data_IF_634765756458
#
_entry.id   IF_634765756458
#
_cell.length_a   1.000
_cell.length_b   1.000
_cell.length_c   1.000
_cell.angle_alpha   90.00
_cell.angle_beta   90.00
_cell.angle_gamma   90.00
#
_symmetry.space_group_name_H-M   'P 1'
#
loop_
_entity.id
_entity.type
_entity.pdbx_description
1 polymer ?
#
# COMPACT_ATOMS: atom_id res chain seq x y z
N UNK A 1 0.98 16.65 -4.50
CA UNK A 1 0.87 15.19 -4.33
C UNK A 1 2.22 14.13 -4.20
N UNK A 2 2.12 13.17 -5.73
CA UNK A 2 3.08 12.77 -5.92
C UNK A 2 4.35 12.60 -4.93
N UNK A 3 4.96 14.12 -5.17
CA UNK A 3 6.61 14.47 -4.30
C UNK A 3 6.04 14.37 -3.29
N UNK A 4 5.39 14.76 -2.14
CA UNK A 4 4.91 14.60 -0.59
C UNK A 4 5.02 13.31 -0.36
N UNK A 5 4.07 12.38 -0.84
CA UNK A 5 4.09 10.73 -0.95
C UNK A 5 5.52 10.24 -1.07
N UNK A 6 6.15 10.48 -2.08
CA UNK A 6 7.34 9.87 -2.08
C UNK A 6 8.49 10.03 -1.37
N UNK A 7 8.78 11.54 -0.70
CA UNK A 7 9.22 11.81 0.52
C UNK A 7 8.88 11.49 1.80
N UNK A 8 7.82 11.42 1.93
CA UNK A 8 7.37 10.78 3.23
C UNK A 8 7.37 9.55 3.16
N UNK A 9 7.06 8.80 1.94
CA UNK A 9 7.93 6.80 1.80
C UNK A 9 9.50 7.23 2.06
N UNK A 10 10.03 7.59 1.49
CA UNK A 10 11.51 6.94 1.79
C UNK A 10 12.22 7.79 3.13
N UNK A 11 11.49 8.92 4.09
CA UNK A 11 11.67 9.45 5.23
C UNK A 11 11.07 8.76 6.33
N UNK A 12 9.92 7.93 6.23
CA UNK A 12 9.70 7.46 7.35
C UNK A 12 9.74 5.76 6.99
N UNK A 13 9.24 5.37 5.92
CA UNK A 13 8.86 3.77 5.46
C UNK A 13 10.59 3.42 5.33
N UNK A 14 11.08 3.76 4.92
CA UNK A 14 13.24 3.37 4.96
C UNK A 14 13.53 3.41 6.12
N UNK A 15 13.47 4.33 7.40
CA UNK A 15 14.69 4.25 8.54
C UNK A 15 13.84 3.02 9.31
N UNK A 16 12.28 2.85 8.85
CA UNK A 16 11.48 1.79 9.96
C UNK A 16 12.12 0.25 9.76
N UNK A 17 12.37 0.29 7.92
CA UNK A 17 12.23 -1.43 7.73
C UNK A 17 12.83 -2.26 8.87
N UNK A 18 13.92 -1.81 9.31
CA UNK A 18 14.57 -2.35 10.01
C UNK A 18 13.91 -3.22 11.65
N UNK A 19 12.99 -2.84 11.72
CA UNK A 19 11.61 -2.77 13.25
C UNK A 19 10.85 -3.91 12.46
N UNK A 20 10.11 -3.89 11.12
CA UNK A 20 9.18 -4.59 10.49
C UNK A 20 9.99 -5.68 9.71
N UNK A 21 11.11 -5.92 9.41
CA UNK A 21 11.62 -7.04 8.30
C UNK A 21 11.20 -8.07 8.20
N UNK A 22 10.60 -8.74 7.50
CA UNK A 22 9.78 -10.00 7.15
C UNK A 22 10.47 -10.51 5.78
N UNK A 23 11.10 -11.44 6.26
CA UNK A 23 11.72 -12.44 5.07
C UNK A 23 11.07 -13.37 4.65
N UNK A 24 10.98 -13.91 3.67
CA UNK A 24 10.38 -15.46 3.46
C UNK A 24 10.12 -15.70 2.16
N UNK A 25 10.19 -16.77 1.99
CA UNK A 25 9.59 -17.79 0.98
C UNK A 25 8.50 -17.53 -0.27
N UNK A 26 9.13 -16.85 -1.23
CA UNK A 26 8.15 -17.17 -3.12
C UNK A 26 8.72 -18.22 -3.27
N UNK A 27 7.81 -19.17 -2.92
CA UNK A 27 7.71 -20.21 -4.05
C UNK A 27 6.94 -20.58 -5.63
N UNK A 28 7.67 -20.61 -6.26
CA UNK A 28 7.20 -20.67 -8.16
C UNK A 28 7.25 -21.98 -8.86
N UNK A 29 6.00 -22.62 -8.49
CA UNK A 29 6.25 -24.02 -8.91
C UNK A 29 6.57 -24.33 -10.54
N UNK A 30 5.82 -23.03 -11.12
CA UNK A 30 6.02 -23.14 -12.79
C UNK A 30 7.56 -22.85 -13.40
N UNK A 31 8.63 -22.12 -12.53
CA UNK A 31 9.81 -21.80 -12.91
C UNK A 31 11.13 -23.13 -12.51
N UNK A 32 11.72 -23.61 -13.61
CA UNK A 32 12.24 -24.65 -13.55
C UNK A 32 11.34 -26.45 -13.48
N UNK A 33 12.51 -27.55 -13.74
CA UNK A 33 12.03 -28.68 -13.62
C UNK A 33 11.48 -29.11 -12.30
N UNK A 34 11.58 -28.75 -11.59
CA UNK A 34 10.91 -28.89 -9.88
C UNK A 34 10.50 -27.75 -8.58
N UNK A 35 10.04 -26.76 -9.61
CA UNK A 35 9.88 -25.42 -9.12
C UNK A 35 11.59 -24.73 -8.50
N UNK A 36 11.05 -23.35 -8.41
CA UNK A 36 11.91 -22.21 -7.72
C UNK A 36 11.53 -21.55 -6.46
N UNK A 37 12.23 -21.57 -5.32
CA UNK A 37 11.79 -20.61 -3.99
C UNK A 37 12.39 -19.32 -4.16
N UNK A 38 12.28 -18.45 -3.52
CA UNK A 38 12.96 -17.00 -3.94
C UNK A 38 13.08 -16.50 -2.42
N UNK A 39 13.99 -15.93 -1.67
CA UNK A 39 13.74 -15.26 -0.52
C UNK A 39 13.20 -13.78 -1.35
N UNK A 40 11.92 -13.35 -0.55
CA UNK A 40 11.33 -12.10 -0.93
C UNK A 40 11.42 -11.35 0.74
N UNK A 41 11.47 -10.13 0.44
CA UNK A 41 10.91 -9.24 1.66
C UNK A 41 10.19 -8.64 1.44
N UNK A 42 9.04 -9.55 1.98
CA UNK A 42 7.56 -9.08 2.23
C UNK A 42 7.34 -7.79 2.46
N UNK A 43 8.13 -7.13 3.74
CA UNK A 43 7.86 -5.79 4.67
C UNK A 43 8.36 -4.68 3.34
N UNK A 44 8.81 -5.10 2.29
CA UNK A 44 9.18 -4.25 1.05
C UNK A 44 7.56 -4.21 0.23
N UNK A 45 7.32 -5.46 -0.23
CA UNK A 45 6.29 -5.53 -1.05
C UNK A 45 4.99 -4.62 -0.64
N UNK A 46 4.83 -4.94 1.03
CA UNK A 46 3.22 -4.46 1.73
C UNK A 46 3.91 -3.05 1.79
N UNK A 47 4.94 -2.44 2.31
CA UNK A 47 4.92 -1.09 2.36
C UNK A 47 5.51 -0.38 0.68
N UNK A 48 5.33 -0.90 -0.86
CA UNK A 48 5.15 -0.49 -1.54
C UNK A 48 3.84 -0.59 -1.95
N UNK A 49 2.84 -1.47 -1.59
CA UNK A 49 1.62 -1.58 -1.83
C UNK A 49 0.66 -0.54 -0.92
N UNK A 50 1.15 -0.37 0.74
CA UNK A 50 0.28 0.58 0.83
C UNK A 50 0.70 2.03 0.06
N UNK A 51 2.18 2.16 0.05
CA UNK A 51 2.33 3.25 -0.40
C UNK A 51 1.61 3.73 -2.02
N UNK A 52 1.37 2.59 -2.56
CA UNK A 52 0.27 2.65 -3.78
C UNK A 52 -0.87 3.35 -3.40
N UNK A 53 -1.61 2.51 -2.83
CA UNK A 53 -3.01 2.90 -1.60
C UNK A 53 -3.11 4.35 -1.37
N UNK A 54 -1.92 4.75 -0.81
CA UNK A 54 -1.96 6.32 -0.77
C UNK A 54 -1.75 7.40 -1.93
N UNK A 55 -0.84 7.25 -3.00
CA UNK A 55 -1.40 7.51 -4.13
C UNK A 55 -2.44 7.41 -4.81
N UNK A 56 -3.22 6.64 -4.76
CA UNK A 56 -4.61 6.27 -5.35
C UNK A 56 -5.47 7.44 -4.73
N UNK A 57 -5.36 7.37 -3.40
CA UNK A 57 -6.59 8.14 -2.81
C UNK A 57 -6.78 9.40 -3.06
N UNK A 58 -6.12 10.18 -3.58
CA UNK A 58 -6.42 11.96 -3.96
C UNK A 58 -7.03 11.94 -5.06
N UNK A 59 -7.12 11.12 -6.04
CA UNK A 59 -7.59 10.31 -7.36
C UNK A 59 -9.59 10.03 -7.03
N UNK A 60 -9.05 9.05 -5.94
CA UNK A 60 -10.62 8.26 -5.64
C UNK A 60 -11.27 9.97 -4.57
N UNK A 61 -10.65 9.90 -4.18
CA UNK A 61 -11.35 11.60 -3.37
C UNK A 61 -11.85 12.55 -4.24
N UNK A 62 -11.23 13.01 -5.37
CA UNK A 62 -11.94 13.59 -6.30
C UNK A 62 -13.27 13.51 -6.78
N UNK A 63 -12.73 11.88 -7.64
CA UNK A 63 -14.02 11.02 -7.66
C UNK A 63 -15.04 11.12 -7.03
N UNK A 64 -14.90 11.09 -5.82
CA UNK A 64 -16.07 11.31 -4.21
C UNK A 64 -16.63 12.40 -4.55
N UNK A 65 -15.96 13.73 -4.33
CA UNK A 65 -16.33 15.11 -4.78
C UNK A 65 -16.76 15.17 -6.03
N UNK A 66 -16.99 14.42 -7.18
CA UNK A 66 -17.66 14.73 -8.07
C UNK A 66 -18.86 14.07 -7.98
N UNK A 67 -18.70 12.97 -7.83
CA UNK A 67 -20.16 12.05 -7.42
C UNK A 67 -20.82 13.21 -6.46
N UNK A 68 -20.38 13.89 -5.28
CA UNK A 68 -20.82 14.52 -4.35
C UNK A 68 -21.72 16.16 -5.11
N UNK A 69 -21.48 15.72 -6.17
CA UNK A 69 -22.06 17.28 -6.99
C UNK A 69 -21.08 18.61 -6.27
N UNK A 70 -19.68 18.30 -5.81
CA UNK A 70 -18.65 19.46 -5.82
C UNK A 70 -18.54 19.39 -4.32
N UNK A 71 -19.76 19.04 -3.50
CA UNK A 71 -19.63 19.05 -2.11
C UNK A 71 -18.25 18.24 -1.11
N UNK A 72 -17.35 19.07 -0.67
CA UNK A 72 -16.50 18.16 -0.40
C UNK A 72 -16.41 17.91 1.84
N UNK A 73 -16.19 16.99 1.94
CA UNK A 73 -16.42 16.86 3.24
C UNK A 73 -14.99 17.57 3.96
N UNK A 74 -15.22 17.91 5.43
CA UNK A 74 -13.77 17.95 6.13
C UNK A 74 -13.14 17.18 6.30
N UNK A 75 -11.44 16.62 5.96
CA UNK A 75 -10.88 15.98 6.00
C UNK A 75 -11.02 15.00 5.02
N UNK A 76 -11.69 14.83 3.93
CA UNK A 76 -11.58 13.92 3.00
C UNK A 76 -10.71 13.04 2.89
N UNK A 77 -9.67 13.68 2.46
CA UNK A 77 -8.51 12.92 1.35
C UNK A 77 -8.04 11.76 2.86
N UNK A 78 -7.95 12.54 4.00
CA UNK A 78 -7.44 11.69 5.22
C UNK A 78 -8.28 10.41 5.68
N UNK A 79 -9.45 10.87 5.81
CA UNK A 79 -10.72 9.75 5.28
C UNK A 79 -10.65 8.81 4.24
N UNK A 80 -10.32 9.25 3.25
CA UNK A 80 -10.10 8.09 2.35
C UNK A 80 -8.61 7.35 2.42
N UNK A 81 -7.60 7.81 2.26
CA UNK A 81 -6.48 7.35 2.65
C UNK A 81 -7.09 6.03 3.86
N UNK A 82 -7.00 6.73 5.32
CA UNK A 82 -7.21 5.86 6.54
C UNK A 82 -8.08 4.35 5.47
N UNK A 83 -9.66 4.99 5.04
CA UNK A 83 -10.12 4.03 5.21
C UNK A 83 -9.91 2.99 3.91
N UNK A 84 -9.08 3.43 3.05
CA UNK A 84 -8.51 2.51 2.04
C UNK A 84 -7.30 1.46 2.37
N UNK A 85 -6.41 2.44 3.45
CA UNK A 85 -5.49 1.34 4.18
C UNK A 85 -6.24 0.16 5.15
N UNK A 86 -7.53 0.47 6.03
CA UNK A 86 -8.11 -0.49 6.55
C UNK A 86 -8.32 -1.29 5.69
N UNK A 87 -9.38 -1.27 4.76
CA UNK A 87 -10.30 -2.26 3.96
C UNK A 87 -9.04 -3.40 3.59
N UNK A 88 -7.85 -2.28 3.13
CA UNK A 88 -7.26 -3.53 2.04
C UNK A 88 -6.42 -4.38 3.16
N UNK A 89 -5.92 -3.79 4.20
CA UNK A 89 -5.29 -4.32 5.46
C UNK A 89 -6.02 -5.58 6.18
N UNK A 90 -7.16 -5.38 6.01
CA UNK A 90 -8.18 -6.65 6.61
C UNK A 90 -8.64 -7.19 5.47
N UNK A 91 -8.82 -7.05 4.29
CA UNK A 91 -8.51 -7.89 3.17
C UNK A 91 -7.11 -9.04 3.21
N UNK A 92 -6.21 -8.45 2.96
CA UNK A 92 -4.76 -8.97 3.02
C UNK A 92 -4.62 -9.44 4.55
N UNK A 93 -5.52 -9.45 5.26
CA UNK A 93 -5.58 -10.28 7.22
C UNK A 93 -6.59 -11.29 7.16
N UNK A 94 -7.40 -11.24 5.91
CA UNK A 94 -8.25 -12.95 5.77
C UNK A 94 -8.04 -13.66 4.80
N UNK A 95 -7.03 -13.05 4.10
CA UNK A 95 -6.24 -14.29 3.12
C UNK A 95 -5.12 -14.78 3.41
N UNK A 96 -4.57 -14.51 4.38
CA UNK A 96 -3.51 -14.40 5.02
C UNK A 96 -3.64 -15.24 5.90
#
# INVERSE_FOLDING_TARGET
>A
DALVIILVFLLTFIPLLPIFTAIGPLYLPFIGDYGRTFAVNYSLGSGFFGGLLVFLSPTLSKKITSMRKGKKISFQGSIVTVSLLIIFGGIIQLIV
#
